data_IF_692204863828
#
_entry.id   IF_692204863828
#
_cell.length_a   1.000
_cell.length_b   1.000
_cell.length_c   1.000
_cell.angle_alpha   90.00
_cell.angle_beta   90.00
_cell.angle_gamma   90.00
#
_symmetry.space_group_name_H-M   'P 1'
#
loop_
_entity.id
_entity.type
_entity.pdbx_description
1 polymer ?
#
# COMPACT_ATOMS: atom_id res chain seq x y z
N UNK A 1 -4.78 -17.11 -10.25
CA UNK A 1 -4.13 -16.78 -9.39
C UNK A 1 -2.88 -15.67 -10.05
N UNK A 2 -3.27 -14.03 -9.38
CA UNK A 2 -2.48 -13.41 -9.74
C UNK A 2 -1.27 -12.87 -8.64
N UNK A 3 -0.30 -12.53 -8.93
CA UNK A 3 0.80 -11.86 -8.17
C UNK A 3 0.67 -10.66 -8.61
N UNK A 4 0.18 -9.55 -7.66
CA UNK A 4 0.39 -8.20 -7.74
C UNK A 4 1.03 -7.34 -7.34
N UNK A 5 2.20 -6.19 -7.43
CA UNK A 5 2.94 -5.23 -6.66
C UNK A 5 1.91 -4.04 -6.97
N UNK A 6 2.10 -3.19 -5.63
CA UNK A 6 1.69 -1.90 -5.60
C UNK A 6 3.63 -1.33 -5.81
N UNK A 7 3.46 -0.19 -6.28
CA UNK A 7 4.58 0.82 -6.70
C UNK A 7 3.79 1.90 -6.44
N UNK A 8 5.11 2.73 -5.61
CA UNK A 8 4.96 4.06 -5.53
C UNK A 8 5.91 4.61 -5.73
N UNK A 9 6.02 6.00 -6.55
CA UNK A 9 7.18 7.50 -6.87
C UNK A 9 6.96 8.79 -5.78
N UNK A 10 7.65 9.17 -5.79
CA UNK A 10 7.60 10.17 -4.74
C UNK A 10 8.68 11.02 -4.69
N UNK A 11 8.98 12.30 -4.64
CA UNK A 11 10.05 13.40 -4.16
C UNK A 11 10.40 13.10 -2.82
N UNK A 12 11.31 13.16 -2.41
CA UNK A 12 11.73 12.83 -1.22
C UNK A 12 13.17 14.02 -0.66
N UNK A 13 12.36 15.03 0.01
CA UNK A 13 13.40 16.41 0.75
C UNK A 13 13.51 16.10 1.93
N UNK A 14 15.12 15.11 2.37
CA UNK A 14 15.75 15.24 3.67
C UNK A 14 15.31 14.03 3.93
N UNK A 15 14.01 13.44 3.78
CA UNK A 15 13.69 12.52 4.61
C UNK A 15 13.86 11.17 3.91
N UNK A 16 14.16 9.37 4.35
CA UNK A 16 14.47 8.36 3.82
C UNK A 16 13.00 7.61 4.74
N UNK A 17 13.45 6.34 3.89
CA UNK A 17 12.83 4.57 4.43
C UNK A 17 11.38 5.26 4.59
N UNK A 18 10.73 5.86 4.05
CA UNK A 18 8.96 6.03 3.67
C UNK A 18 8.21 4.31 4.16
N UNK A 19 7.72 4.25 5.19
CA UNK A 19 6.79 2.81 4.87
C UNK A 19 5.40 2.92 5.84
N UNK A 20 5.02 2.10 5.96
CA UNK A 20 4.41 1.52 7.04
C UNK A 20 4.68 1.73 8.06
N UNK A 21 3.75 2.65 9.38
CA UNK A 21 4.58 2.58 10.83
C UNK A 21 3.94 1.74 11.12
N UNK A 22 3.16 1.00 11.05
CA UNK A 22 2.94 -0.49 11.74
C UNK A 22 2.50 -1.47 11.56
N UNK A 23 1.90 -2.84 11.60
CA UNK A 23 1.92 -3.99 11.21
C UNK A 23 0.30 -4.17 10.81
N UNK A 24 -0.52 -3.34 11.58
CA UNK A 24 -1.99 -2.82 11.72
C UNK A 24 -2.40 -2.28 9.74
N UNK A 25 -1.18 -1.30 9.56
CA UNK A 25 -1.43 -0.97 8.39
C UNK A 25 -2.27 -1.21 7.37
N UNK A 26 -3.18 -0.45 6.82
CA UNK A 26 -4.16 -0.81 5.68
C UNK A 26 -4.34 -0.67 4.36
N UNK A 27 -3.94 -1.02 3.56
CA UNK A 27 -3.52 -0.70 2.00
C UNK A 27 -5.15 -0.41 1.82
N UNK A 28 -5.47 0.72 1.20
CA UNK A 28 -6.80 0.77 0.70
C UNK A 28 -6.47 1.05 -0.98
N UNK A 29 -7.48 -0.26 -1.54
CA UNK A 29 -7.76 -0.56 -2.67
C UNK A 29 -8.73 -0.60 -3.36
N UNK A 30 -8.88 -0.01 -4.21
CA UNK A 30 -10.00 -0.86 -5.71
C UNK A 30 -9.70 -1.65 -6.16
N UNK A 31 -10.86 -2.63 -6.07
CA UNK A 31 -10.97 -4.21 -6.62
C UNK A 31 -11.98 -4.51 -7.54
N UNK A 32 -11.06 -4.78 -8.91
CA UNK A 32 -11.83 -5.30 -9.61
C UNK A 32 -12.05 -6.63 -9.96
N UNK A 33 -13.70 -7.20 -10.05
CA UNK A 33 -13.87 -8.72 -10.19
C UNK A 33 -13.10 -9.32 -11.38
N UNK A 34 -12.53 -10.57 -10.70
CA UNK A 34 -11.81 -10.97 -12.38
C UNK A 34 -12.97 -12.01 -12.98
N UNK A 35 -13.84 -12.15 -12.20
CA UNK A 35 -15.33 -13.02 -13.28
C UNK A 35 -16.29 -12.07 -14.20
N UNK A 36 -16.59 -11.37 -13.64
CA UNK A 36 -17.57 -10.11 -14.18
C UNK A 36 -17.06 -8.74 -14.48
N UNK A 37 -15.77 -8.53 -14.39
CA UNK A 37 -15.17 -6.85 -14.65
C UNK A 37 -16.00 -6.21 -13.47
N UNK A 38 -16.76 -5.75 -12.59
CA UNK A 38 -17.07 -4.99 -11.70
C UNK A 38 -16.16 -4.66 -10.67
N UNK A 39 -16.52 -2.90 -10.73
CA UNK A 39 -15.37 -2.03 -9.67
C UNK A 39 -15.89 -2.09 -8.18
N UNK A 40 -15.23 -2.07 -7.35
CA UNK A 40 -16.00 -1.82 -6.23
C UNK A 40 -16.05 -0.04 -6.30
N UNK A 41 -17.14 0.46 -5.78
CA UNK A 41 -17.67 2.07 -5.65
C UNK A 41 -17.11 2.69 -4.62
N UNK A 42 -16.71 2.01 -3.66
CA UNK A 42 -15.42 2.53 -2.37
C UNK A 42 -14.33 1.83 -2.81
N UNK A 43 -13.05 2.55 -1.78
CA UNK A 43 -11.65 1.83 -1.69
C UNK A 43 -12.34 0.55 -0.25
N UNK A 44 -11.36 -0.90 -0.75
CA UNK A 44 -11.85 -1.47 0.49
C UNK A 44 -10.31 -1.45 0.78
N UNK A 45 -9.93 -1.60 2.30
CA UNK A 45 -8.56 -2.45 2.87
C UNK A 45 -8.18 -3.41 2.86
N UNK A 46 -6.52 -4.14 2.98
CA UNK A 46 -6.39 -5.42 3.06
C UNK A 46 -4.93 -5.25 4.26
N UNK A 47 -4.76 -6.14 5.32
CA UNK A 47 -4.39 -5.45 6.20
C UNK A 47 -3.81 -6.75 6.58
N UNK A 48 -2.37 -6.87 7.23
CA UNK A 48 -1.61 -8.07 7.09
C UNK A 48 -2.28 -9.38 8.57
N UNK A 49 -2.63 -8.49 9.68
CA UNK A 49 -2.76 -9.40 10.84
C UNK A 49 -4.23 -9.61 10.66
N UNK A 50 -5.09 -9.15 10.11
CA UNK A 50 -6.49 -9.91 9.50
C UNK A 50 -6.58 -11.11 8.99
N UNK A 51 -7.17 -11.85 9.63
CA UNK A 51 -7.26 -13.35 9.20
C UNK A 51 -8.91 -13.76 8.94
N UNK A 52 -9.30 -13.56 7.31
CA UNK A 52 -11.37 -13.87 7.30
C UNK A 52 -11.16 -15.42 6.54
N UNK A 53 -11.94 -16.48 7.19
CA UNK A 53 -11.80 -17.87 6.36
C UNK A 53 -12.44 -17.93 4.70
N UNK A 54 -11.95 -18.06 4.35
CA UNK A 54 -12.53 -18.08 2.98
C UNK A 54 -13.99 -19.44 3.19
N UNK A 55 -14.98 -18.96 2.38
CA UNK A 55 -15.96 -19.69 2.43
C UNK A 55 -15.91 -21.02 1.27
N UNK A 56 -16.34 -22.29 1.87
CA UNK A 56 -15.77 -23.40 1.46
C UNK A 56 -15.05 -23.92 0.84
N UNK A 57 -13.72 -23.30 1.71
CA UNK A 57 -12.65 -23.64 2.35
C UNK A 57 -11.83 -23.64 2.99
N UNK A 58 -10.57 -24.44 3.38
CA UNK A 58 -10.20 -24.51 4.91
C UNK A 58 -9.33 -23.33 5.25
N UNK A 59 -8.95 -22.83 4.13
CA UNK A 59 -8.28 -21.72 4.31
C UNK A 59 -8.42 -20.51 4.82
N UNK A 60 -7.59 -19.24 5.89
CA UNK A 60 -8.28 -18.04 5.85
C UNK A 60 -7.68 -17.04 5.04
N UNK A 61 -7.84 -15.50 4.75
CA UNK A 61 -6.78 -14.59 4.16
C UNK A 61 -7.04 -13.27 4.69
N UNK A 62 -6.15 -12.49 4.36
CA UNK A 62 -6.12 -11.51 4.69
C UNK A 62 -7.21 -10.02 3.81
N UNK A 63 -7.85 -10.71 3.19
CA UNK A 63 -8.89 -9.52 2.51
C UNK A 63 -10.14 -11.41 1.93
N UNK A 64 -11.12 -11.01 2.39
CA UNK A 64 -11.89 -12.18 1.26
C UNK A 64 -13.09 -11.21 0.85
N UNK A 65 -13.69 -10.91 -0.28
CA UNK A 65 -14.67 -9.83 -1.05
C UNK A 65 -15.76 -10.80 -1.79
N UNK A 66 -16.86 -10.22 -1.72
CA UNK A 66 -17.99 -10.98 -2.13
C UNK A 66 -18.20 -10.14 -3.53
N UNK A 67 -18.22 -10.27 -5.02
CA UNK A 67 -18.80 -9.09 -5.77
C UNK A 67 -20.00 -8.74 -5.86
N UNK A 68 -20.40 -7.59 -5.67
CA UNK A 68 -21.68 -6.78 -5.21
C UNK A 68 -22.82 -7.69 -6.85
N UNK A 69 -22.20 -7.22 -8.10
CA UNK A 69 -22.85 -8.11 -8.89
C UNK A 69 -23.48 -9.55 -9.09
N UNK A 70 -22.34 -10.09 -9.19
CA UNK A 70 -21.88 -11.43 -9.78
C UNK A 70 -22.02 -12.86 -8.37
N UNK A 71 -22.08 -12.10 -7.46
CA UNK A 71 -22.03 -12.76 -6.07
C UNK A 71 -20.71 -13.55 -5.89
N UNK A 72 -20.10 -13.76 -6.72
CA UNK A 72 -18.37 -14.23 -7.07
C UNK A 72 -17.78 -14.02 -5.59
N UNK A 73 -17.21 -14.98 -4.73
CA UNK A 73 -16.28 -14.72 -3.99
C UNK A 73 -15.05 -14.58 -4.39
N UNK A 74 -13.78 -14.00 -3.95
CA UNK A 74 -12.36 -13.53 -4.20
C UNK A 74 -11.92 -13.38 -2.98
N UNK A 75 -10.60 -13.28 -2.90
CA UNK A 75 -9.72 -13.26 -1.65
C UNK A 75 -8.55 -12.50 -2.31
N UNK A 76 -7.58 -11.94 -1.22
CA UNK A 76 -6.46 -11.44 -1.35
C UNK A 76 -5.71 -11.72 -0.20
N UNK A 77 -4.45 -11.84 -0.09
CA UNK A 77 -2.87 -12.12 0.58
C UNK A 77 -1.95 -10.97 0.59
N UNK A 78 -1.55 -10.52 1.74
CA UNK A 78 -0.75 -9.73 1.50
C UNK A 78 0.72 -10.84 1.76
N UNK A 79 2.09 -10.20 0.94
CA UNK A 79 2.98 -11.65 1.04
C UNK A 79 3.58 -11.09 2.21
N UNK A 80 4.12 -12.30 3.06
CA UNK A 80 4.73 -12.02 3.99
C UNK A 80 6.37 -11.23 3.64
N UNK A 81 6.89 -10.64 4.42
CA UNK A 81 8.14 -9.52 3.86
C UNK A 81 8.21 -8.85 2.49
N UNK A 82 7.23 -9.03 1.94
CA UNK A 82 7.28 -8.27 0.72
C UNK A 82 6.95 -6.78 1.08
N UNK A 83 6.76 -6.06 1.56
CA UNK A 83 6.60 -4.87 1.82
C UNK A 83 7.95 -4.48 2.69
N UNK A 84 8.77 -3.16 1.33
CA UNK A 84 9.70 -2.99 1.74
C UNK A 84 9.47 -1.18 1.86
N UNK A 85 10.50 -0.61 2.46
CA UNK A 85 10.53 1.06 2.52
C UNK A 85 11.19 1.29 1.48
N UNK A 86 10.29 2.70 1.12
CA UNK A 86 11.15 3.79 0.09
C UNK A 86 12.09 5.07 0.42
N UNK A 87 13.03 4.41 0.10
CA UNK A 87 14.28 5.37 0.26
C UNK A 87 15.20 6.56 -0.55
N UNK A 88 15.66 7.48 -0.15
CA UNK A 88 15.73 8.72 -0.57
C UNK A 88 16.37 8.26 -2.10
N UNK A 89 17.01 6.58 -2.19
CA UNK A 89 17.94 6.50 -3.55
C UNK A 89 16.85 6.45 -4.14
N UNK A 90 15.72 6.19 -3.82
CA UNK A 90 14.05 5.92 -5.15
C UNK A 90 13.88 6.83 -5.26
N UNK A 91 13.55 8.36 -5.21
CA UNK A 91 13.64 9.33 -4.86
C UNK A 91 12.86 9.59 -6.65
N UNK A 92 11.85 9.98 -6.76
CA UNK A 92 11.74 10.31 -8.23
C UNK A 92 11.40 8.90 -9.08
N UNK A 93 11.73 7.94 -8.68
CA UNK A 93 11.48 6.10 -9.59
C UNK A 93 10.18 5.46 -8.59
N UNK A 94 9.32 4.75 -9.65
CA UNK A 94 8.54 3.94 -9.07
C UNK A 94 9.47 2.45 -8.66
N UNK A 95 8.90 2.32 -6.99
CA UNK A 95 9.31 0.67 -6.60
C UNK A 95 8.01 0.31 -5.77
N UNK A 96 8.66 -0.90 -6.53
CA UNK A 96 7.43 -2.07 -5.55
C UNK A 96 7.65 -1.81 -4.02
N UNK A 97 6.75 -1.27 -3.13
CA UNK A 97 6.90 -1.05 -2.13
C UNK A 97 5.66 -2.60 -1.14
N UNK A 98 4.92 -3.37 -1.83
CA UNK A 98 4.05 -4.74 -1.42
C UNK A 98 3.54 -5.32 -2.22
N UNK A 99 3.48 -6.69 -2.37
CA UNK A 99 3.48 -7.79 -3.08
C UNK A 99 2.06 -8.56 -2.36
N UNK A 100 0.99 -8.59 -3.55
CA UNK A 100 -0.34 -9.52 -3.15
C UNK A 100 -0.55 -10.39 -3.86
N UNK A 101 -0.21 -11.53 -3.01
CA UNK A 101 -1.00 -12.73 -3.73
C UNK A 101 -2.99 -12.53 -4.07
N UNK A 102 -3.33 -13.00 -5.12
CA UNK A 102 -4.76 -12.02 -5.65
C UNK A 102 -5.37 -13.52 -6.60
N UNK A 103 -6.62 -13.80 -6.02
CA UNK A 103 -7.52 -14.98 -6.60
C UNK A 103 -8.72 -14.61 -6.66
N UNK A 104 -9.10 -14.47 -8.03
CA UNK A 104 -10.64 -14.09 -8.78
C UNK A 104 -11.10 -12.46 -8.56
N UNK A 105 -9.84 -11.33 -8.09
CA UNK A 105 -9.87 -10.02 -8.52
C UNK A 105 -8.54 -9.64 -8.67
N UNK A 106 -7.94 -8.54 -9.33
CA UNK A 106 -7.18 -7.42 -9.40
C UNK A 106 -7.34 -6.41 -8.78
N UNK A 107 -6.27 -6.02 -8.40
CA UNK A 107 -6.31 -4.23 -7.84
C UNK A 107 -6.12 -3.22 -8.73
N UNK A 108 -6.92 -2.05 -8.78
CA UNK A 108 -7.00 -1.08 -10.03
C UNK A 108 -6.73 -0.11 -9.55
N UNK A 109 -6.46 0.26 -8.03
CA UNK A 109 -6.49 1.98 -7.49
C UNK A 109 -5.49 1.89 -6.23
N UNK A 110 -5.06 2.29 -5.42
CA UNK A 110 -4.01 2.22 -4.43
C UNK A 110 -4.26 3.78 -3.91
N UNK A 111 -5.08 4.09 -2.54
CA UNK A 111 -4.94 4.83 -1.50
C UNK A 111 -4.12 4.91 -0.67
N UNK A 112 -3.12 5.95 -0.56
CA UNK A 112 -1.82 5.85 0.55
C UNK A 112 -2.51 6.06 2.35
N UNK A 113 -3.49 7.10 2.21
CA UNK A 113 -3.86 8.06 3.40
C UNK A 113 -3.03 8.16 4.32
N UNK A 114 -3.09 7.83 5.95
CA UNK A 114 -2.60 7.87 6.82
C UNK A 114 -1.64 6.53 7.63
N UNK A 115 -1.00 6.58 8.28
CA UNK A 115 -0.50 5.56 9.09
C UNK A 115 0.91 5.34 8.50
N UNK A 116 1.99 6.29 7.48
CA UNK A 116 3.02 6.20 7.54
C UNK A 116 4.27 6.72 8.59
N UNK A 117 5.48 6.21 8.30
CA UNK A 117 6.70 6.72 9.07
C UNK A 117 7.65 6.96 7.84
N UNK A 118 8.25 7.93 8.57
CA UNK A 118 9.62 8.26 7.85
C UNK A 118 10.83 8.39 8.88
N UNK A 119 12.17 8.64 8.74
CA UNK A 119 13.32 9.36 8.77
C UNK A 119 14.05 10.07 8.37
N UNK A 120 14.69 10.99 8.79
CA UNK A 120 15.08 11.99 8.82
C UNK A 120 16.45 11.47 8.23
N UNK A 121 16.99 12.50 6.95
CA UNK A 121 18.40 11.95 6.57
C UNK A 121 19.71 12.42 7.52
N UNK A 122 18.88 13.63 7.95
CA UNK A 122 20.36 14.54 8.73
C UNK A 122 20.10 14.69 9.67
N UNK A 123 19.24 14.49 10.62
CA UNK A 123 19.06 13.50 12.25
C UNK A 123 18.77 12.48 12.47
N UNK A 124 18.46 11.93 13.73
CA UNK A 124 17.55 10.95 14.50
C UNK A 124 16.35 11.14 14.67
N UNK A 125 16.20 12.36 14.17
CA UNK A 125 14.24 12.41 13.81
C UNK A 125 13.59 11.29 13.03
N UNK A 126 12.55 11.08 13.74
CA UNK A 126 11.47 9.92 13.30
C UNK A 126 10.24 10.80 12.93
N UNK A 127 9.35 10.80 12.07
CA UNK A 127 8.07 11.29 11.72
C UNK A 127 7.31 9.89 11.45
N UNK A 128 6.76 10.29 12.41
CA UNK A 128 5.35 9.14 12.78
C UNK A 128 4.17 9.89 12.00
N UNK A 129 3.04 8.52 11.77
CA UNK A 129 1.38 9.53 11.89
C UNK A 129 1.88 10.39 10.23
N UNK A 130 2.91 9.85 9.62
CA UNK A 130 2.62 10.53 8.58
C UNK A 130 1.07 10.41 7.41
N UNK A 131 0.51 11.43 6.89
CA UNK A 131 -0.46 11.34 6.13
C UNK A 131 0.02 11.85 4.41
N UNK A 132 -0.67 10.81 3.79
CA UNK A 132 -0.63 11.10 2.19
C UNK A 132 -1.61 11.09 1.42
N UNK A 133 -2.87 11.57 2.61
CA UNK A 133 -4.54 11.69 1.79
C UNK A 133 -4.43 12.61 0.65
N UNK A 134 -3.53 13.59 0.95
CA UNK A 134 -3.57 15.07 0.09
C UNK A 134 -2.37 14.57 -0.98
N UNK A 135 -1.95 13.37 -0.92
CA UNK A 135 -0.51 13.50 -1.66
C UNK A 135 0.51 14.08 -1.83
N UNK A 136 1.06 15.26 -0.73
CA UNK A 136 1.72 15.92 -0.25
C UNK A 136 1.55 15.80 1.30
N UNK A 137 3.05 15.60 1.92
CA UNK A 137 3.35 15.79 3.27
C UNK A 137 4.63 16.65 3.22
N UNK A 138 4.68 17.86 4.24
CA UNK A 138 5.74 18.47 5.00
C UNK A 138 5.88 19.09 6.45
N UNK A 139 7.13 18.77 6.83
CA UNK A 139 7.16 18.84 7.87
C UNK A 139 8.38 19.90 8.46
N UNK A 140 9.14 20.29 9.58
CA UNK A 140 10.41 20.64 9.66
C UNK A 140 10.82 19.69 10.56
N UNK A 141 12.72 19.50 10.81
CA UNK A 141 13.56 18.91 11.66
C UNK A 141 14.52 19.95 12.18
N UNK A 142 13.55 19.85 13.40
CA UNK A 142 14.39 21.18 14.17
C UNK A 142 15.69 20.47 14.52
N UNK A 143 16.28 19.05 14.83
CA UNK A 143 17.53 18.77 15.06
C UNK A 143 18.73 18.60 13.81
N UNK A 144 17.84 18.65 12.35
CA UNK A 144 19.02 18.80 11.61
C UNK A 144 18.31 20.48 10.79
N UNK A 145 17.61 21.20 11.49
CA UNK A 145 17.32 22.40 10.70
C UNK A 145 17.39 22.60 9.45
N UNK A 146 16.18 21.71 8.90
CA UNK A 146 15.67 21.54 7.05
C UNK A 146 14.10 21.43 7.67
N UNK A 147 13.76 21.82 6.35
CA UNK A 147 12.73 21.22 6.05
C UNK A 147 12.81 19.71 5.75
N UNK A 148 11.94 19.09 5.47
CA UNK A 148 11.21 17.24 5.23
C UNK A 148 10.26 17.66 4.55
N UNK A 149 10.01 16.87 3.47
CA UNK A 149 8.83 16.39 2.58
C UNK A 149 8.47 15.39 1.65
N UNK A 150 7.44 15.07 1.52
CA UNK A 150 7.28 13.70 0.90
C UNK A 150 6.26 14.76 -0.41
N UNK A 151 6.71 14.72 -2.43
CA UNK A 151 5.73 15.49 -2.86
C UNK A 151 5.66 14.57 -4.16
N UNK A 152 4.69 15.07 -5.12
CA UNK A 152 4.71 14.33 -6.11
C UNK A 152 4.20 12.95 -6.05
N UNK A 153 3.29 12.59 -5.19
CA UNK A 153 3.06 11.27 -4.53
C UNK A 153 2.21 10.26 -5.76
N UNK A 154 2.74 9.55 -6.23
CA UNK A 154 2.34 8.68 -7.42
C UNK A 154 1.90 7.29 -7.40
N UNK A 155 1.04 6.43 -7.45
CA UNK A 155 0.97 4.97 -7.56
C UNK A 155 0.78 4.45 -8.68
N UNK A 156 1.09 2.83 -9.22
CA UNK A 156 0.57 2.14 -10.15
C UNK A 156 0.58 0.47 -9.35
N UNK A 157 -0.78 -0.27 -9.61
CA UNK A 157 -0.47 -1.19 -9.85
C UNK A 157 0.04 -2.33 -11.00
N UNK A 158 0.91 -2.94 -10.71
CA UNK A 158 1.64 -4.11 -11.67
C UNK A 158 1.45 -5.59 -11.66
N UNK A 159 1.04 -6.23 -12.50
CA UNK A 159 1.62 -7.75 -12.28
C UNK A 159 2.76 -7.86 -12.71
N UNK A 160 3.32 -9.12 -11.43
CA UNK A 160 4.58 -9.33 -11.49
C UNK A 160 4.72 -10.27 -11.89
N UNK A 161 5.61 -10.32 -12.68
CA UNK A 161 5.28 -12.12 -13.45
C UNK A 161 5.94 -13.15 -12.12
N UNK A 162 5.93 -14.20 -12.48
CA UNK A 162 6.00 -14.91 -11.27
C UNK A 162 7.46 -16.13 -11.96
#
# INVERSE_FOLDING_TARGET
MVLLGVQISCELTNITNLSPSCNDFRWYLKVKCGNCGESTHDYVYINSLEKTPIQDSRGDANLVIRCKFCKRISNADIIPGSILPYSLDDSGHFKTIAKFDCRGLEFTEFSPRSGWSASSVNSDAVFDDISLTDEIWCDYDEKGKCEVSIQNFQSQIIKLKC
#
